data_IF_590834074526
#
_entry.id   IF_590834074526
#
_cell.length_a   1.000
_cell.length_b   1.000
_cell.length_c   1.000
_cell.angle_alpha   90.00
_cell.angle_beta   90.00
_cell.angle_gamma   90.00
#
_symmetry.space_group_name_H-M   'P 1'
#
loop_
_entity.id
_entity.type
_entity.pdbx_description
1 polymer ?
#
# COMPACT_ATOMS: atom_id res chain seq x y z
N UNK A 1 17.35 -10.10 -1.36
CA UNK A 1 16.86 -8.40 -1.67
C UNK A 1 15.92 -8.89 -3.01
N UNK A 2 16.00 -9.35 -4.14
CA UNK A 2 15.46 -10.24 -5.32
C UNK A 2 14.21 -10.69 -5.05
N UNK A 3 14.47 -11.85 -4.01
CA UNK A 3 13.45 -12.59 -3.55
C UNK A 3 11.75 -12.36 -2.51
N UNK A 4 12.23 -10.71 -1.61
CA UNK A 4 11.72 -10.06 -1.55
C UNK A 4 10.62 -8.98 -2.38
N UNK A 5 11.28 -8.77 -3.45
CA UNK A 5 11.00 -8.04 -4.59
C UNK A 5 9.99 -9.20 -5.35
N UNK A 6 10.31 -10.12 -5.50
CA UNK A 6 9.74 -11.00 -6.08
C UNK A 6 7.72 -11.22 -5.48
N UNK A 7 8.04 -11.68 -3.87
CA UNK A 7 7.13 -12.06 -2.96
C UNK A 7 5.98 -10.53 -2.77
N UNK A 8 6.66 -9.50 -2.98
CA UNK A 8 6.24 -7.93 -2.69
C UNK A 8 5.25 -7.73 -4.00
N UNK A 9 5.56 -8.22 -5.22
CA UNK A 9 5.49 -8.32 -6.56
C UNK A 9 4.11 -9.14 -6.73
N UNK A 10 4.67 -10.10 -5.88
CA UNK A 10 3.10 -10.94 -6.12
C UNK A 10 2.35 -11.38 -5.64
N UNK A 11 2.47 -11.19 -4.05
CA UNK A 11 1.47 -10.86 -2.85
C UNK A 11 0.90 -9.78 -2.65
N UNK A 12 1.46 -8.69 -2.69
CA UNK A 12 1.27 -7.37 -2.34
C UNK A 12 1.60 -6.74 -0.55
N UNK A 13 0.34 -6.59 0.19
CA UNK A 13 0.23 -6.39 1.22
C UNK A 13 0.08 -7.76 1.66
N UNK A 14 0.09 -8.84 1.41
CA UNK A 14 -0.31 -10.27 1.91
C UNK A 14 0.79 -11.12 1.64
N UNK A 15 2.28 -10.11 1.23
CA UNK A 15 3.74 -10.65 1.18
C UNK A 15 4.20 -11.45 2.58
N UNK A 16 4.68 -12.34 2.59
CA UNK A 16 5.83 -12.48 3.34
C UNK A 16 7.26 -12.24 3.41
N UNK A 17 8.24 -11.34 4.03
CA UNK A 17 9.31 -10.79 3.36
C UNK A 17 10.63 -11.59 4.85
N UNK A 18 11.48 -11.71 3.94
CA UNK A 18 12.36 -11.77 4.89
C UNK A 18 13.19 -10.50 5.01
N UNK A 19 13.58 -10.36 6.59
CA UNK A 19 14.03 -9.45 7.47
C UNK A 19 15.38 -9.20 7.73
N UNK A 20 15.97 -10.55 8.03
CA UNK A 20 17.18 -10.67 8.35
C UNK A 20 18.61 -11.86 7.68
N UNK A 21 19.44 -11.77 8.27
CA UNK A 21 20.21 -12.74 7.61
C UNK A 21 20.38 -14.14 7.82
N UNK A 22 19.62 -14.37 8.72
CA UNK A 22 19.15 -15.47 9.77
C UNK A 22 17.72 -16.38 8.69
N UNK A 23 17.47 -15.41 8.02
CA UNK A 23 16.27 -15.87 7.30
C UNK A 23 14.92 -15.42 8.01
N UNK A 24 15.03 -14.97 8.81
CA UNK A 24 13.55 -14.28 9.66
C UNK A 24 12.90 -13.70 8.74
N UNK A 25 11.24 -14.56 8.54
CA UNK A 25 10.45 -13.51 8.18
C UNK A 25 9.14 -13.25 8.82
N UNK A 26 8.79 -12.24 8.39
CA UNK A 26 7.54 -11.59 8.83
C UNK A 26 6.45 -11.15 7.93
N UNK A 27 5.38 -10.67 8.04
CA UNK A 27 4.37 -9.77 7.09
C UNK A 27 4.89 -8.83 6.92
N UNK A 28 4.79 -8.74 5.43
CA UNK A 28 5.13 -6.86 5.04
C UNK A 28 4.59 -6.05 5.56
N UNK A 29 3.17 -6.36 6.24
CA UNK A 29 2.22 -4.89 7.40
C UNK A 29 2.70 -4.88 8.25
N UNK A 30 3.45 -5.53 8.35
CA UNK A 30 4.09 -5.80 9.95
C UNK A 30 5.40 -5.24 10.24
N UNK A 31 6.24 -5.39 9.08
CA UNK A 31 7.23 -4.54 8.79
C UNK A 31 7.19 -3.26 8.30
N UNK A 32 5.90 -2.60 7.78
CA UNK A 32 5.65 -1.67 7.12
C UNK A 32 5.35 -0.52 8.48
N UNK A 33 4.89 -1.43 9.31
CA UNK A 33 4.26 -0.76 10.73
C UNK A 33 5.66 -0.29 11.25
N UNK A 34 6.88 -1.22 11.80
CA UNK A 34 7.77 -0.41 12.47
C UNK A 34 8.90 0.36 11.33
N UNK A 35 8.86 0.05 10.12
CA UNK A 35 9.01 0.81 9.17
C UNK A 35 8.93 2.53 9.52
N UNK A 36 7.48 2.97 9.52
CA UNK A 36 7.00 4.45 9.09
C UNK A 36 7.06 4.27 11.10
N UNK A 37 6.94 4.05 11.89
CA UNK A 37 7.77 4.34 13.35
C UNK A 37 9.15 4.91 13.21
N UNK A 38 10.20 4.12 12.61
CA UNK A 38 11.30 4.64 12.53
C UNK A 38 11.55 6.01 11.63
N UNK A 39 10.72 5.95 10.47
CA UNK A 39 11.06 6.90 9.18
C UNK A 39 10.38 8.61 10.22
N UNK A 40 8.96 8.42 11.34
CA UNK A 40 8.45 9.41 11.90
C UNK A 40 9.56 10.52 11.86
N UNK A 41 10.63 10.32 12.62
CA UNK A 41 11.23 11.73 13.17
C UNK A 41 12.05 12.62 11.96
N UNK A 42 12.56 11.59 10.94
CA UNK A 42 13.14 12.13 9.86
C UNK A 42 11.59 13.14 9.09
N UNK A 43 10.52 12.43 8.63
CA UNK A 43 9.63 13.32 8.02
C UNK A 43 8.93 14.42 8.83
N UNK A 44 9.12 14.24 10.06
CA UNK A 44 9.09 15.55 10.64
C UNK A 44 10.13 16.49 10.59
N UNK A 45 11.23 16.32 10.45
CA UNK A 45 12.66 17.58 10.22
C UNK A 45 12.35 17.87 8.77
N UNK A 46 12.07 17.03 7.87
CA UNK A 46 11.35 17.33 6.05
C UNK A 46 9.90 18.16 6.25
N UNK A 47 9.44 18.37 7.06
CA UNK A 47 7.63 18.88 7.27
C UNK A 47 6.65 17.56 6.45
N UNK A 48 6.80 16.67 6.07
CA UNK A 48 6.18 15.85 5.69
C UNK A 48 5.29 15.04 6.67
N UNK A 49 5.46 14.92 7.77
CA UNK A 49 4.98 14.01 9.11
C UNK A 49 3.45 13.23 8.62
N UNK A 50 2.97 14.77 8.10
CA UNK A 50 1.06 14.28 7.58
C UNK A 50 1.26 13.51 6.52
N UNK A 51 1.58 13.51 5.62
CA UNK A 51 1.55 12.52 4.14
C UNK A 51 2.25 11.35 4.75
N UNK A 52 3.47 11.15 5.13
CA UNK A 52 3.65 9.40 6.29
C UNK A 52 2.48 8.96 6.48
N UNK A 53 2.21 9.60 7.63
CA UNK A 53 0.52 9.63 8.25
C UNK A 53 -0.36 9.03 7.56
N UNK A 54 -0.28 8.97 6.10
CA UNK A 54 -1.45 8.54 5.38
C UNK A 54 -1.28 6.98 4.87
N UNK A 55 -0.15 6.89 5.17
CA UNK A 55 0.03 5.22 4.72
C UNK A 55 -0.75 3.92 5.35
N UNK A 56 -1.18 4.42 6.62
CA UNK A 56 -1.50 3.32 7.51
C UNK A 56 -3.22 3.16 6.64
N UNK A 57 -3.66 4.28 6.91
CA UNK A 57 -4.73 4.88 6.24
C UNK A 57 -5.13 4.06 4.66
N UNK A 58 -3.99 3.86 3.85
CA UNK A 58 -3.75 3.05 2.13
C UNK A 58 -3.91 1.67 2.60
N UNK A 59 -2.93 1.28 3.56
CA UNK A 59 -3.11 0.07 4.07
C UNK A 59 -4.21 -1.25 4.31
N UNK A 60 -5.53 0.04 5.73
CA UNK A 60 -6.41 -0.13 6.22
C UNK A 60 -7.55 -0.29 4.68
N UNK A 61 -7.49 0.83 3.94
CA UNK A 61 -8.72 0.89 3.47
C UNK A 61 -8.22 -0.41 1.83
N UNK A 62 -7.48 -1.03 2.33
CA UNK A 62 -6.44 -1.80 1.10
C UNK A 62 -6.49 -1.22 0.36
N UNK A 63 -5.17 -1.83 -0.15
CA UNK A 63 -4.04 -1.07 -1.24
C UNK A 63 -5.24 -1.02 -2.66
N UNK A 64 -4.65 0.18 -3.81
CA UNK A 64 -5.31 0.22 -4.70
C UNK A 64 -5.68 -0.94 -5.92
N UNK A 65 -4.83 -1.94 -5.97
CA UNK A 65 -4.95 -3.65 -6.59
C UNK A 65 -5.99 -4.35 -5.97
N UNK A 66 -5.96 -4.32 -4.92
CA UNK A 66 -7.05 -4.86 -4.11
C UNK A 66 -8.52 -4.60 -4.27
N UNK A 67 -8.74 -3.07 -4.20
CA UNK A 67 -9.89 -2.28 -4.42
C UNK A 67 -10.38 -2.85 -6.20
N UNK A 68 -9.18 -2.75 -6.91
CA UNK A 68 -9.47 -2.92 -8.33
C UNK A 68 -10.00 -4.07 -8.62
N UNK A 69 -9.41 -5.78 -7.92
CA UNK A 69 -9.52 -6.97 -8.08
C UNK A 69 -10.74 -6.91 -7.47
N UNK A 70 -11.29 -6.19 -6.81
CA UNK A 70 -12.69 -6.69 -6.39
C UNK A 70 -13.66 -5.60 -6.99
N UNK A 71 -13.41 -4.97 -8.06
CA UNK A 71 -14.24 -4.08 -8.39
C UNK A 71 -14.51 -5.50 -9.87
N UNK A 72 -13.19 -5.58 -9.83
CA UNK A 72 -13.37 -6.35 -11.48
C UNK A 72 -14.06 -8.32 -11.15
N UNK A 73 -14.18 -8.77 -9.95
CA UNK A 73 -14.74 -10.12 -9.39
C UNK A 73 -16.03 -9.83 -10.14
N UNK A 74 -16.19 -8.07 -9.37
CA UNK A 74 -18.38 -8.10 -8.97
C UNK A 74 -18.74 -7.65 -10.29
N UNK A 75 -17.71 -7.04 -11.16
CA UNK A 75 -18.60 -6.94 -12.27
C UNK A 75 -18.14 -7.34 -13.56
N UNK A 76 -17.83 -8.91 -13.33
CA UNK A 76 -17.35 -10.04 -14.05
C UNK A 76 -16.17 -9.87 -15.11
N UNK A 77 -15.49 -8.80 -15.02
CA UNK A 77 -14.51 -9.14 -15.39
C UNK A 77 -14.24 -7.57 -16.23
N UNK A 78 -15.41 -6.85 -16.10
CA UNK A 78 -15.55 -5.54 -16.92
C UNK A 78 -14.28 -4.60 -16.52
N UNK A 79 -13.25 -4.13 -17.20
CA UNK A 79 -12.13 -3.19 -17.19
C UNK A 79 -12.64 -1.73 -16.87
N UNK A 80 -13.37 -1.38 -17.79
CA UNK A 80 -14.03 -0.23 -17.82
C UNK A 80 -14.53 0.41 -16.33
N UNK A 81 -15.35 -0.62 -15.90
CA UNK A 81 -16.07 -0.90 -14.19
C UNK A 81 -14.81 -0.45 -13.19
N UNK A 82 -12.93 -0.67 -13.27
CA UNK A 82 -12.13 -0.25 -12.63
C UNK A 82 -11.82 0.74 -12.76
N UNK A 83 -11.70 1.18 -14.29
CA UNK A 83 -11.09 2.72 -14.65
C UNK A 83 -11.77 3.28 -14.14
N UNK A 84 -13.29 3.34 -14.43
CA UNK A 84 -14.09 4.50 -13.78
C UNK A 84 -13.86 4.01 -12.04
N UNK A 85 -13.54 3.46 -11.66
CA UNK A 85 -13.12 3.34 -10.08
C UNK A 85 -12.22 4.12 -10.31
N UNK A 86 -10.69 4.23 -10.66
CA UNK A 86 -9.82 4.77 -10.74
C UNK A 86 -9.85 6.24 -10.75
N UNK A 87 -10.89 6.45 -12.02
CA UNK A 87 -10.96 7.93 -11.93
C UNK A 87 -12.06 8.84 -10.99
N UNK A 88 -12.46 8.05 -10.17
CA UNK A 88 -13.37 8.49 -8.95
C UNK A 88 -12.82 8.88 -7.85
N UNK A 89 -11.34 7.68 -7.63
CA UNK A 89 -10.44 7.93 -6.55
C UNK A 89 -9.56 9.05 -6.72
N UNK A 90 -8.88 9.04 -8.13
CA UNK A 90 -8.08 10.33 -8.10
C UNK A 90 -8.59 11.85 -8.53
N UNK A 91 -10.02 11.60 -8.84
CA UNK A 91 -11.05 13.06 -8.33
C UNK A 91 -10.93 13.54 -7.43
N UNK A 92 -11.48 12.53 -6.43
CA UNK A 92 -11.66 12.61 -4.68
C UNK A 92 -10.75 12.81 -4.27
N UNK A 93 -9.52 12.38 -4.35
CA UNK A 93 -7.85 13.09 -4.03
C UNK A 93 -7.21 14.24 -4.51
N UNK A 94 -7.66 14.87 -5.52
CA UNK A 94 -7.37 15.88 -5.81
C UNK A 94 -8.63 17.32 -4.98
N UNK A 95 -9.90 16.79 -4.80
CA UNK A 95 -10.51 17.59 -3.89
C UNK A 95 -10.10 17.61 -2.58
N UNK A 96 -9.29 16.54 -1.94
CA UNK A 96 -8.72 16.30 -0.65
C UNK A 96 -7.88 17.18 -0.55
N UNK A 97 -6.60 17.54 -1.31
CA UNK A 97 -5.47 18.51 -0.65
C UNK A 97 -5.73 20.06 -0.09
N UNK A 98 -5.29 20.03 0.83
CA UNK A 98 -5.44 21.50 0.96
C UNK A 98 -4.60 22.44 0.98
#
# INVERSE_FOLDING_TARGET
VQENKWRAARYGMDAIIITSADNDERLVSDDLAELLERLTPVAEQLGCADELALIPTIVEGGASYARQRAVAQATGGDLRQVVDLLVDELSSSLDRQP
#
